data_IF_459186413530
#
_entry.id   IF_459186413530
#
_cell.length_a   1.000
_cell.length_b   1.000
_cell.length_c   1.000
_cell.angle_alpha   90.00
_cell.angle_beta   90.00
_cell.angle_gamma   90.00
#
_symmetry.space_group_name_H-M   'P 1'
#
loop_
_entity.id
_entity.type
_entity.pdbx_description
1 polymer ?
#
# COMPACT_ATOMS: atom_id res chain seq x y z
N UNK A 1 48.12 26.23 11.64
CA UNK A 1 47.92 25.91 13.08
C UNK A 1 46.36 24.92 12.35
N UNK A 2 46.19 24.00 11.94
CA UNK A 2 45.02 23.33 10.78
C UNK A 2 44.47 21.94 11.55
N UNK A 3 45.73 21.35 12.23
CA UNK A 3 45.73 19.76 12.11
C UNK A 3 44.54 19.93 13.48
N UNK A 4 44.45 20.88 14.44
CA UNK A 4 43.08 20.62 15.45
C UNK A 4 41.86 20.65 15.01
N UNK A 5 41.88 21.29 13.81
CA UNK A 5 40.16 21.45 13.56
C UNK A 5 39.56 20.83 12.71
N UNK A 6 40.43 19.42 12.26
CA UNK A 6 39.85 18.61 11.92
C UNK A 6 40.21 16.95 12.73
N UNK A 7 40.85 17.36 13.71
CA UNK A 7 40.40 16.09 14.54
C UNK A 7 39.28 15.99 15.10
N UNK A 8 38.99 17.53 15.57
CA UNK A 8 37.74 18.22 16.57
C UNK A 8 36.25 17.42 15.50
N UNK A 9 36.26 17.97 14.25
CA UNK A 9 35.08 17.61 13.69
C UNK A 9 34.87 15.95 12.76
N UNK A 10 36.17 15.56 12.75
CA UNK A 10 35.75 14.03 13.05
C UNK A 10 35.54 13.58 13.78
N UNK A 11 35.62 13.70 14.93
CA UNK A 11 35.31 13.19 16.61
C UNK A 11 34.08 13.46 16.61
N UNK A 12 33.36 14.53 16.33
CA UNK A 12 32.24 14.93 16.57
C UNK A 12 31.47 14.33 15.37
N UNK A 13 31.89 13.98 14.04
CA UNK A 13 31.11 13.22 13.36
C UNK A 13 31.09 11.72 13.54
N UNK A 14 31.56 11.45 14.40
CA UNK A 14 31.82 10.01 14.69
C UNK A 14 31.24 9.89 16.14
N UNK A 15 30.93 10.71 17.28
CA UNK A 15 29.58 10.63 17.76
C UNK A 15 28.26 10.52 17.34
N UNK A 16 28.16 11.63 16.30
CA UNK A 16 26.61 11.73 15.18
C UNK A 16 26.28 10.36 15.07
N UNK A 17 27.00 8.99 14.57
CA UNK A 17 27.06 7.92 13.88
C UNK A 17 25.87 7.38 14.50
N UNK A 18 24.54 6.73 14.19
CA UNK A 18 23.44 6.03 15.06
C UNK A 18 24.35 4.92 15.60
N UNK A 19 25.65 4.43 14.48
CA UNK A 19 26.45 3.01 14.98
C UNK A 19 27.10 3.13 16.49
N UNK A 20 27.33 4.73 16.63
CA UNK A 20 27.52 4.86 18.08
C UNK A 20 26.84 4.78 19.50
N UNK A 21 25.55 4.71 19.31
CA UNK A 21 24.86 4.94 20.37
C UNK A 21 23.96 3.33 20.70
N UNK A 22 24.02 2.66 21.32
CA UNK A 22 23.66 1.07 21.21
C UNK A 22 21.75 1.05 20.86
N UNK A 23 21.33 1.84 21.48
CA UNK A 23 19.67 2.06 21.58
C UNK A 23 19.15 2.65 19.62
N UNK A 24 20.45 3.07 19.40
CA UNK A 24 20.02 3.65 17.93
C UNK A 24 20.78 2.31 16.59
N UNK A 25 21.17 1.40 17.10
CA UNK A 25 22.18 0.09 16.50
C UNK A 25 20.47 -0.39 15.52
N UNK A 26 21.50 -0.49 14.29
CA UNK A 26 20.49 -1.00 13.02
C UNK A 26 20.12 0.43 12.05
N UNK A 27 20.23 1.28 12.63
CA UNK A 27 19.82 2.52 11.36
C UNK A 27 21.11 3.60 11.09
N UNK A 28 20.91 3.60 9.53
CA UNK A 28 22.26 3.84 8.84
C UNK A 28 22.30 5.22 8.89
N UNK A 29 23.78 6.22 8.98
CA UNK A 29 24.01 7.35 9.11
C UNK A 29 23.97 8.01 10.46
N UNK A 30 23.67 9.24 10.58
CA UNK A 30 23.93 10.10 11.43
C UNK A 30 22.54 10.15 12.21
N UNK A 31 22.66 9.63 13.76
CA UNK A 31 21.38 9.75 14.39
C UNK A 31 21.01 10.93 15.86
N UNK A 32 22.13 11.40 16.30
CA UNK A 32 22.98 11.69 17.45
C UNK A 32 23.69 13.02 17.74
N UNK A 33 23.36 13.78 17.06
CA UNK A 33 22.32 14.33 15.90
C UNK A 33 22.85 13.77 14.84
N UNK A 34 21.74 14.17 13.90
CA UNK A 34 21.28 14.12 12.75
C UNK A 34 21.59 14.74 11.82
N UNK A 35 21.47 14.79 10.23
CA UNK A 35 22.55 15.83 9.40
C UNK A 35 22.08 17.36 9.82
N UNK A 36 20.63 17.03 10.11
CA UNK A 36 20.40 18.56 10.16
C UNK A 36 20.17 18.82 11.99
N UNK A 37 20.99 18.69 12.44
CA UNK A 37 20.89 18.75 14.25
C UNK A 37 20.51 18.39 15.12
N UNK A 38 19.03 17.64 14.90
CA UNK A 38 17.97 16.68 15.65
C UNK A 38 18.03 15.71 15.94
N UNK A 39 18.00 15.40 17.67
CA UNK A 39 18.59 14.09 18.36
C UNK A 39 17.61 12.86 18.23
N UNK A 40 17.77 11.85 17.53
CA UNK A 40 16.82 10.66 17.61
C UNK A 40 16.38 10.57 18.65
N UNK A 41 14.89 9.89 19.27
CA UNK A 41 14.63 9.39 20.57
C UNK A 41 15.26 8.50 20.95
N UNK A 42 16.45 7.61 20.24
CA UNK A 42 17.19 6.63 20.81
C UNK A 42 19.01 7.21 21.62
N UNK A 43 18.97 8.58 21.28
CA UNK A 43 20.01 9.31 21.28
C UNK A 43 20.52 9.47 23.15
N UNK A 44 19.70 8.83 24.09
CA UNK A 44 19.58 9.21 25.02
C UNK A 44 19.96 7.97 26.47
N UNK A 45 19.89 6.53 25.62
CA UNK A 45 20.06 5.93 26.53
C UNK A 45 21.09 5.23 27.13
N UNK A 46 21.47 6.24 28.14
CA UNK A 46 22.48 5.31 28.76
C UNK A 46 22.17 4.55 30.01
N UNK A 47 22.24 3.34 30.49
CA UNK A 47 22.07 2.33 30.93
C UNK A 47 22.30 2.41 32.51
N UNK A 48 21.26 3.46 32.98
CA UNK A 48 20.40 3.16 34.55
C UNK A 48 19.68 3.98 35.00
N UNK A 49 19.31 3.86 35.57
CA UNK A 49 17.80 4.19 36.63
C UNK A 49 16.19 4.09 36.20
N UNK A 50 15.60 3.91 37.21
CA UNK A 50 14.21 3.61 37.30
C UNK A 50 13.46 5.02 37.05
N UNK A 51 11.75 4.92 37.37
CA UNK A 51 10.95 5.84 37.00
C UNK A 51 10.65 7.03 37.74
N UNK A 52 10.80 8.48 37.07
CA UNK A 52 10.13 9.35 38.24
C UNK A 52 9.20 10.13 37.47
N UNK A 53 8.13 10.55 37.72
CA UNK A 53 6.83 11.46 36.98
C UNK A 53 7.32 12.36 36.87
N UNK A 54 6.81 13.25 35.84
CA UNK A 54 6.39 15.01 35.98
C UNK A 54 6.41 15.59 34.78
N UNK A 55 5.08 16.14 34.72
CA UNK A 55 4.95 17.62 33.69
C UNK A 55 4.56 17.52 32.47
N UNK A 56 3.36 17.64 31.77
CA UNK A 56 2.08 18.28 32.10
C UNK A 56 2.59 19.33 30.83
N UNK A 57 1.18 19.34 29.97
CA UNK A 57 1.43 20.73 29.31
C UNK A 57 1.56 20.50 27.62
N UNK A 58 0.61 20.08 26.52
CA UNK A 58 0.30 20.77 25.54
C UNK A 58 -0.96 20.58 24.92
N UNK A 59 -2.27 20.78 25.25
CA UNK A 59 -3.51 20.71 24.72
C UNK A 59 -3.57 21.62 23.20
N UNK A 60 -3.71 21.94 22.35
CA UNK A 60 -4.72 22.12 21.37
C UNK A 60 -5.52 21.59 20.56
N UNK A 61 -6.36 21.65 20.57
CA UNK A 61 -7.63 21.29 19.47
C UNK A 61 -7.78 19.58 18.58
N UNK A 62 -7.90 19.21 18.89
CA UNK A 62 -9.16 18.82 18.07
C UNK A 62 -10.34 17.76 19.04
N UNK A 63 -11.61 18.43 18.98
CA UNK A 63 -12.80 17.71 19.87
C UNK A 63 -13.39 16.94 18.53
N UNK A 64 -13.55 15.72 19.16
CA UNK A 64 -14.76 14.93 18.57
C UNK A 64 -15.23 13.78 19.19
N UNK A 65 -15.59 14.05 20.88
CA UNK A 65 -17.02 12.91 21.21
C UNK A 65 -16.46 12.13 21.00
N UNK A 66 -16.61 10.78 22.12
CA UNK A 66 -16.53 9.52 22.37
C UNK A 66 -16.08 8.91 23.64
N UNK A 67 -16.78 9.12 24.26
CA UNK A 67 -16.08 8.01 26.42
C UNK A 67 -16.61 7.13 25.82
N UNK A 68 -15.41 6.04 25.94
CA UNK A 68 -15.92 4.98 26.55
C UNK A 68 -15.02 4.32 27.23
N UNK A 69 -15.45 3.86 28.88
CA UNK A 69 -14.76 3.08 29.54
C UNK A 69 -15.11 1.71 29.89
N UNK A 70 -14.07 1.07 29.72
CA UNK A 70 -14.06 -1.01 29.66
C UNK A 70 -13.74 -1.63 28.94
N UNK A 71 -12.70 -1.71 28.45
CA UNK A 71 -11.79 -3.06 27.74
C UNK A 71 -10.59 -2.88 28.00
N UNK A 72 -9.56 -4.51 29.01
CA UNK A 72 -8.40 -4.36 29.10
C UNK A 72 -7.43 -4.13 27.64
N UNK A 73 -6.58 -3.20 28.20
CA UNK A 73 -5.87 -2.42 27.24
C UNK A 73 -4.21 -3.18 27.25
N UNK A 74 -4.14 -4.03 26.50
CA UNK A 74 -2.43 -4.34 27.12
C UNK A 74 -2.04 -2.93 26.39
N UNK A 75 -0.95 -2.64 26.56
CA UNK A 75 -0.05 -1.44 25.99
C UNK A 75 0.49 -1.72 24.72
N UNK A 76 0.09 -1.74 23.87
CA UNK A 76 0.60 -1.76 22.64
C UNK A 76 2.18 -0.92 22.22
N UNK A 77 3.12 -0.96 22.61
CA UNK A 77 4.37 -0.34 22.59
C UNK A 77 4.73 0.22 21.32
N UNK A 78 4.73 1.74 21.59
CA UNK A 78 4.96 2.35 20.13
C UNK A 78 6.31 2.10 19.09
N UNK A 79 6.35 1.09 19.62
CA UNK A 79 7.17 0.52 18.23
C UNK A 79 6.92 -0.67 17.09
N UNK A 80 5.09 -1.21 17.58
CA UNK A 80 4.47 -2.13 16.93
C UNK A 80 3.44 -1.71 16.22
N UNK A 81 3.59 -0.53 15.61
CA UNK A 81 2.57 -0.26 14.27
C UNK A 81 2.80 1.29 13.61
N UNK A 82 4.62 0.45 12.86
CA UNK A 82 4.91 1.11 11.49
C UNK A 82 4.57 0.23 10.50
N UNK A 83 3.78 0.76 9.36
CA UNK A 83 4.03 -0.22 8.33
C UNK A 83 4.93 -0.09 7.38
N UNK A 84 5.10 -1.14 6.82
CA UNK A 84 6.35 -1.15 5.69
C UNK A 84 6.09 -1.96 4.39
N UNK A 85 6.14 -1.04 3.52
CA UNK A 85 5.62 -2.28 2.41
C UNK A 85 7.00 -3.39 1.88
N UNK A 86 6.51 -4.28 1.89
CA UNK A 86 7.18 -5.64 0.96
C UNK A 86 6.81 -6.33 -0.11
N UNK A 87 7.50 -5.72 -0.86
CA UNK A 87 7.31 -5.99 -2.23
C UNK A 87 8.45 -5.68 -2.61
N UNK A 88 8.51 -6.73 -4.22
CA UNK A 88 9.28 -6.79 -5.03
C UNK A 88 9.04 -5.69 -6.27
N UNK A 89 9.76 -4.43 -6.55
CA UNK A 89 9.48 -3.66 -7.54
C UNK A 89 9.67 -3.56 -8.91
N UNK A 90 10.59 -4.35 -9.49
CA UNK A 90 11.35 -4.72 -10.35
C UNK A 90 11.02 -5.20 -11.43
N UNK A 91 10.02 -5.13 -11.87
CA UNK A 91 9.17 -5.57 -12.92
C UNK A 91 8.96 -7.13 -12.51
N UNK A 92 8.45 -8.04 -11.41
CA UNK A 92 8.43 -9.21 -10.87
C UNK A 92 7.34 -10.32 -11.95
N UNK A 93 6.14 -9.11 -12.88
CA UNK A 93 5.63 -9.75 -13.65
C UNK A 93 6.22 -10.18 -14.92
N UNK A 94 7.18 -9.56 -15.46
CA UNK A 94 8.41 -9.49 -16.70
C UNK A 94 7.66 -9.14 -17.79
N UNK A 95 6.27 -7.87 -17.34
CA UNK A 95 6.05 -6.82 -18.16
C UNK A 95 7.16 -6.43 -19.38
N UNK A 96 6.85 -6.76 -20.72
CA UNK A 96 7.70 -6.58 -21.68
C UNK A 96 7.49 -5.53 -22.57
N UNK A 97 8.21 -4.13 -23.08
CA UNK A 97 7.60 -3.28 -23.68
C UNK A 97 7.93 -3.35 -25.12
N UNK A 98 7.13 -2.85 -26.08
CA UNK A 98 7.30 -2.58 -27.59
C UNK A 98 8.61 -1.50 -27.98
N UNK A 99 9.27 -1.74 -28.26
CA UNK A 99 10.60 -0.97 -28.43
C UNK A 99 10.50 0.63 -28.65
N UNK A 100 9.02 0.88 -29.48
CA UNK A 100 8.80 1.87 -29.58
C UNK A 100 7.35 2.68 -28.68
N UNK A 101 7.75 3.83 -27.89
CA UNK A 101 7.33 3.60 -27.12
C UNK A 101 5.79 4.15 -27.47
N UNK A 102 5.74 4.70 -28.35
CA UNK A 102 4.35 5.32 -29.00
C UNK A 102 3.50 3.64 -29.42
N UNK A 103 4.16 2.40 -29.44
CA UNK A 103 2.74 0.93 -29.19
C UNK A 103 2.76 0.87 -28.23
N UNK A 104 3.14 1.03 -27.28
CA UNK A 104 2.83 0.52 -25.69
C UNK A 104 1.61 1.70 -25.16
N UNK A 105 0.32 0.99 -24.34
CA UNK A 105 -0.66 1.96 -24.11
C UNK A 105 -1.15 0.56 -22.42
N UNK A 106 -1.77 1.35 -21.37
CA UNK A 106 -2.34 0.77 -20.50
C UNK A 106 -3.97 0.77 -20.85
N UNK A 107 -4.65 0.07 -20.39
CA UNK A 107 -6.00 0.56 -19.82
C UNK A 107 -6.35 0.62 -18.31
N UNK A 108 -7.03 1.61 -18.03
CA UNK A 108 -7.45 1.79 -16.40
C UNK A 108 -8.65 1.12 -16.01
N UNK A 109 -9.07 0.57 -15.39
CA UNK A 109 -10.26 0.71 -14.87
C UNK A 109 -11.04 0.56 -13.24
N UNK A 110 -12.07 1.28 -12.54
CA UNK A 110 -12.25 1.28 -11.16
C UNK A 110 -13.58 0.55 -11.36
N UNK A 111 -14.07 0.35 -9.96
CA UNK A 111 -15.32 -0.01 -9.59
C UNK A 111 -15.92 -0.61 -10.46
N UNK A 112 -15.70 -1.69 -11.13
CA UNK A 112 -15.70 -2.64 -11.83
C UNK A 112 -16.46 -4.13 -11.04
N UNK A 113 -15.86 -4.38 -9.55
CA UNK A 113 -16.06 -5.98 -9.14
C UNK A 113 -17.72 -5.57 -8.94
N UNK A 114 -18.49 -5.66 -9.55
CA UNK A 114 -19.58 -6.08 -9.10
C UNK A 114 -20.46 -7.04 -8.29
N UNK A 115 -21.00 -7.06 -7.09
CA UNK A 115 -21.20 -8.26 -6.25
C UNK A 115 -21.93 -9.32 -7.20
N UNK A 116 -21.78 -11.00 -6.80
CA UNK A 116 -22.40 -11.93 -7.53
C UNK A 116 -22.61 -11.67 -9.32
N UNK A 117 -21.26 -11.51 -9.43
CA UNK A 117 -21.51 -10.98 -11.08
C UNK A 117 -21.48 -12.07 -11.90
N UNK A 118 -21.36 -11.86 -13.33
CA UNK A 118 -21.44 -10.28 -13.74
C UNK A 118 -22.64 -9.89 -14.21
N UNK A 119 -23.29 -8.96 -13.88
CA UNK A 119 -24.06 -8.14 -13.97
C UNK A 119 -24.36 -7.48 -15.60
N UNK A 120 -25.70 -7.24 -16.57
CA UNK A 120 -24.97 -6.48 -17.48
C UNK A 120 -23.78 -5.33 -18.40
N UNK A 121 -24.06 -4.38 -16.86
CA UNK A 121 -23.44 -3.11 -17.04
C UNK A 121 -21.63 -3.56 -17.35
N UNK A 122 -21.04 -5.02 -16.61
CA UNK A 122 -20.22 -4.97 -16.15
C UNK A 122 -19.69 -5.76 -17.34
N UNK A 123 -20.43 -6.63 -17.52
CA UNK A 123 -20.08 -7.38 -18.77
C UNK A 123 -20.34 -6.73 -20.38
N UNK A 124 -20.43 -5.50 -20.37
CA UNK A 124 -20.35 -4.91 -21.65
C UNK A 124 -19.13 -3.87 -21.50
N UNK A 125 -18.84 -3.50 -20.61
CA UNK A 125 -17.39 -3.23 -20.04
C UNK A 125 -16.26 -3.67 -20.79
N UNK A 126 -16.36 -5.46 -20.16
CA UNK A 126 -15.58 -6.28 -20.18
C UNK A 126 -15.63 -6.79 -22.01
N UNK A 127 -16.84 -6.93 -22.58
CA UNK A 127 -17.06 -6.68 -24.10
C UNK A 127 -15.81 -5.82 -24.55
N UNK A 128 -16.33 -4.46 -24.25
CA UNK A 128 -15.54 -3.31 -25.10
C UNK A 128 -13.65 -3.26 -24.59
N UNK A 129 -13.56 -3.70 -23.57
CA UNK A 129 -11.98 -4.17 -23.48
C UNK A 129 -11.79 -4.92 -24.25
N UNK A 130 -12.35 -6.21 -24.49
CA UNK A 130 -11.68 -7.29 -25.04
C UNK A 130 -11.77 -6.92 -26.82
N UNK A 131 -12.76 -6.03 -27.50
CA UNK A 131 -12.98 -5.36 -28.22
C UNK A 131 -11.81 -4.10 -28.55
N UNK A 132 -11.42 -3.34 -28.27
CA UNK A 132 -10.43 -2.52 -27.73
C UNK A 132 -9.49 -3.43 -27.75
N UNK A 133 -9.05 -4.04 -26.69
CA UNK A 133 -7.71 -4.37 -26.90
C UNK A 133 -7.61 -5.27 -27.92
N UNK A 134 -8.22 -6.63 -28.62
CA UNK A 134 -8.24 -6.71 -30.08
C UNK A 134 -7.93 -5.63 -31.74
N UNK A 135 -8.70 -4.77 -31.28
CA UNK A 135 -8.34 -3.66 -32.61
C UNK A 135 -7.03 -2.88 -32.15
N UNK A 136 -6.41 -2.78 -30.76
CA UNK A 136 -5.31 -2.47 -30.13
C UNK A 136 -4.23 -3.18 -31.24
N UNK A 137 -3.96 -4.71 -30.98
CA UNK A 137 -3.55 -5.52 -31.43
C UNK A 137 -3.11 -6.08 -32.85
N UNK A 138 -4.64 -5.64 -33.65
CA UNK A 138 -4.17 -5.63 -35.25
C UNK A 138 -3.68 -3.95 -35.73
N UNK A 139 -3.88 -3.18 -34.77
CA UNK A 139 -2.67 -1.89 -34.90
C UNK A 139 -1.68 -1.88 -35.02
N UNK A 140 -1.37 -3.02 -34.38
CA UNK A 140 0.51 -3.09 -33.84
C UNK A 140 0.74 -2.47 -32.40
N UNK A 141 -0.40 -1.83 -31.72
CA UNK A 141 -0.04 -2.00 -30.64
C UNK A 141 -0.11 -2.59 -29.24
N UNK A 142 0.50 -2.66 -28.31
CA UNK A 142 0.85 -3.20 -27.35
C UNK A 142 0.32 -3.36 -25.90
N UNK A 143 0.01 -4.08 -25.36
CA UNK A 143 -0.90 -3.87 -24.30
C UNK A 143 0.03 -4.35 -22.92
N UNK A 144 0.44 -3.01 -22.26
CA UNK A 144 1.45 -3.48 -21.13
C UNK A 144 1.00 -3.92 -19.64
N UNK A 145 -0.12 -3.76 -19.34
CA UNK A 145 -0.99 -4.04 -18.27
C UNK A 145 -2.34 -3.45 -18.34
N UNK A 146 -3.31 -3.85 -17.19
CA UNK A 146 -4.58 -3.55 -16.53
C UNK A 146 -4.30 -3.03 -15.24
N UNK A 147 -4.46 -1.56 -15.11
CA UNK A 147 -5.00 -0.66 -13.87
C UNK A 147 -5.89 -1.00 -13.19
N UNK A 148 -6.27 -1.72 -11.92
CA UNK A 148 -7.18 -1.82 -11.43
C UNK A 148 -7.20 -0.76 -10.19
N UNK A 149 -8.00 0.39 -10.11
CA UNK A 149 -7.76 1.76 -9.14
C UNK A 149 -8.68 1.28 -8.25
N UNK A 150 -8.95 0.20 -7.70
CA UNK A 150 -9.66 -0.12 -6.42
C UNK A 150 -11.45 -0.81 -6.99
N UNK A 151 -12.37 -1.07 -5.91
CA UNK A 151 -13.28 -1.74 -5.80
C UNK A 151 -13.49 -2.41 -6.43
N UNK A 152 -12.15 -3.42 -6.86
CA UNK A 152 -12.43 -5.08 -7.16
C UNK A 152 -13.58 -6.11 -6.64
N UNK A 153 -13.83 -5.77 -5.51
CA UNK A 153 -14.95 -6.88 -5.29
C UNK A 153 -15.90 -6.25 -4.65
N UNK A 154 -16.86 -5.48 -4.93
CA UNK A 154 -18.05 -5.05 -4.38
C UNK A 154 -18.83 -5.89 -3.38
N UNK A 155 -19.57 -6.18 -2.56
CA UNK A 155 -19.85 -4.54 -1.27
C UNK A 155 -18.55 -4.55 -0.73
N UNK A 156 -18.28 -5.64 0.00
CA UNK A 156 -17.55 -5.78 1.56
C UNK A 156 -16.68 -6.43 1.57
N UNK A 157 -15.68 -6.44 0.36
CA UNK A 157 -14.47 -7.54 0.84
C UNK A 157 -14.78 -8.89 -0.74
N UNK A 158 -13.58 -9.40 -0.48
CA UNK A 158 -13.66 -10.63 -1.42
C UNK A 158 -13.73 -11.68 -0.90
N UNK A 159 -14.69 -12.61 -1.38
CA UNK A 159 -15.31 -13.94 -1.43
C UNK A 159 -14.66 -14.73 -2.50
N UNK A 160 -14.20 -15.89 -1.99
CA UNK A 160 -13.49 -16.52 -2.59
C UNK A 160 -13.98 -17.57 -4.17
N UNK A 161 -15.52 -17.03 -4.43
CA UNK A 161 -16.40 -16.70 -5.60
C UNK A 161 -16.41 -15.76 -6.24
N UNK A 162 -15.65 -14.82 -6.00
CA UNK A 162 -15.61 -13.75 -6.43
C UNK A 162 -14.77 -13.09 -7.80
N UNK A 163 -13.40 -13.66 -7.29
CA UNK A 163 -12.57 -13.99 -8.18
C UNK A 163 -12.82 -14.62 -9.54
N UNK A 164 -13.63 -15.99 -9.71
CA UNK A 164 -14.40 -16.38 -10.45
C UNK A 164 -15.74 -15.47 -11.50
N UNK A 165 -16.53 -15.00 -10.78
CA UNK A 165 -17.86 -14.43 -11.30
C UNK A 165 -17.48 -12.68 -11.70
N UNK A 166 -16.44 -12.28 -10.81
CA UNK A 166 -16.75 -11.03 -11.16
C UNK A 166 -15.29 -10.51 -11.59
N UNK A 167 -14.25 -11.36 -11.61
CA UNK A 167 -12.55 -11.14 -12.30
C UNK A 167 -12.54 -11.91 -13.59
N UNK A 168 -12.47 -13.46 -13.25
CA UNK A 168 -11.92 -13.96 -13.82
C UNK A 168 -12.62 -14.21 -15.82
N UNK A 169 -14.24 -14.82 -15.50
CA UNK A 169 -15.36 -14.97 -16.40
C UNK A 169 -15.28 -14.03 -17.10
N UNK A 170 -15.67 -12.52 -16.57
CA UNK A 170 -16.44 -11.78 -17.70
C UNK A 170 -15.20 -11.47 -18.67
N UNK A 171 -14.28 -10.56 -17.65
CA UNK A 171 -12.67 -10.78 -19.06
C UNK A 171 -12.06 -11.45 -19.67
N UNK A 172 -12.48 -12.54 -18.97
CA UNK A 172 -11.47 -14.00 -19.85
C UNK A 172 -10.32 -13.74 -19.56
N UNK A 173 -9.87 -13.83 -18.53
CA UNK A 173 -8.43 -13.82 -18.25
C UNK A 173 -7.64 -15.35 -18.37
N UNK A 174 -8.51 -16.20 -17.96
CA UNK A 174 -8.40 -17.63 -18.17
C UNK A 174 -8.60 -18.57 -19.43
N UNK A 175 -9.65 -17.52 -20.23
CA UNK A 175 -9.68 -18.03 -21.45
C UNK A 175 -9.00 -18.06 -22.51
N UNK A 176 -7.74 -18.79 -23.10
CA UNK A 176 -6.84 -18.74 -24.10
C UNK A 176 -7.23 -18.23 -25.33
N UNK A 177 -9.08 -17.69 -25.81
CA UNK A 177 -8.99 -17.70 -26.85
C UNK A 177 -9.63 -15.78 -26.61
N UNK A 178 -9.68 -15.22 -25.24
CA UNK A 178 -9.71 -13.84 -24.95
C UNK A 178 -8.54 -12.99 -25.45
N UNK A 179 -8.99 -11.70 -25.71
CA UNK A 179 -7.93 -10.89 -26.14
C UNK A 179 -7.49 -10.38 -24.38
N UNK A 180 -7.79 -10.77 -23.76
CA UNK A 180 -7.42 -10.43 -22.40
C UNK A 180 -6.30 -11.74 -21.76
N UNK A 181 -6.24 -12.62 -22.33
CA UNK A 181 -5.54 -13.76 -21.96
C UNK A 181 -4.78 -13.52 -20.96
N UNK A 182 -4.41 -14.08 -19.75
CA UNK A 182 -2.79 -13.70 -19.37
C UNK A 182 -2.29 -12.16 -19.19
N UNK A 183 -3.15 -11.06 -19.63
CA UNK A 183 -2.80 -9.86 -19.72
C UNK A 183 -2.88 -9.91 -18.17
N UNK A 184 -1.69 -8.61 -17.55
CA UNK A 184 -1.39 -8.40 -15.95
C UNK A 184 -2.20 -7.59 -15.51
N UNK A 185 -2.64 -7.50 -14.37
CA UNK A 185 -3.78 -6.46 -14.02
C UNK A 185 -2.75 -6.00 -12.79
N UNK A 186 -2.55 -4.66 -12.27
CA UNK A 186 -1.85 -4.22 -11.37
C UNK A 186 -2.85 -3.30 -10.44
N UNK A 187 -2.93 -3.84 -8.73
CA UNK A 187 -4.11 -3.40 -8.93
C UNK A 187 -3.51 -2.47 -7.59
N UNK A 188 -4.81 -1.70 -6.92
CA UNK A 188 -5.05 -1.13 -5.74
C UNK A 188 -6.03 -1.65 -4.91
N UNK A 189 -6.80 -1.42 -4.07
CA UNK A 189 -8.03 -1.16 -2.87
C UNK A 189 -8.30 -0.32 -3.03
N UNK A 190 -9.77 -0.37 -3.08
CA UNK A 190 -10.83 0.85 -2.50
C UNK A 190 -11.25 0.60 -1.42
N UNK A 191 -12.54 1.07 -0.95
CA UNK A 191 -13.19 1.07 0.31
C UNK A 191 -14.14 0.07 0.25
N UNK A 192 -14.90 -0.87 -0.50
CA UNK A 192 -15.49 -1.80 -1.16
C UNK A 192 -14.68 -3.17 -1.25
N UNK A 193 -12.90 -3.12 -1.22
CA UNK A 193 -12.43 -4.25 -1.35
C UNK A 193 -12.22 -4.16 0.17
N UNK A 194 -12.49 -3.79 1.25
CA UNK A 194 -12.84 -4.01 2.73
C UNK A 194 -14.31 -4.12 3.45
N UNK A 195 -14.45 -5.19 4.39
CA UNK A 195 -15.74 -4.98 5.08
C UNK A 195 -16.15 -6.39 5.57
N UNK A 196 -16.92 -6.64 5.95
CA UNK A 196 -17.25 -8.35 6.33
C UNK A 196 -16.80 -9.61 5.82
N UNK A 197 -16.54 -9.26 4.54
CA UNK A 197 -16.50 -10.70 3.82
C UNK A 197 -14.78 -10.87 3.43
N UNK A 198 -13.94 -9.52 3.90
CA UNK A 198 -12.40 -10.17 4.26
C UNK A 198 -11.83 -9.13 5.55
N UNK A 199 -12.63 -9.40 6.30
CA UNK A 199 -12.60 -8.51 8.31
C UNK A 199 -11.47 -8.25 8.19
N UNK A 200 -10.05 -8.95 7.98
CA UNK A 200 -8.98 -8.60 8.70
C UNK A 200 -7.54 -7.84 7.33
N UNK A 201 -8.81 -7.81 6.16
CA UNK A 201 -8.27 -6.66 5.77
C UNK A 201 -7.46 -5.29 5.94
N UNK A 202 -8.39 -4.79 7.32
CA UNK A 202 -8.04 -3.66 7.85
C UNK A 202 -7.76 -4.17 9.14
N UNK A 203 -7.08 -4.81 9.43
CA UNK A 203 -6.67 -5.00 11.01
C UNK A 203 -5.91 -7.02 10.70
N UNK A 204 -4.81 -7.02 10.29
CA UNK A 204 -4.16 -8.53 10.28
C UNK A 204 -3.79 -9.14 11.20
N UNK A 205 -3.21 -7.75 12.27
CA UNK A 205 -2.49 -8.28 14.10
C UNK A 205 -3.92 -8.60 14.61
N UNK A 206 -5.46 -8.73 14.07
CA UNK A 206 -6.19 -9.26 15.29
C UNK A 206 -6.25 -10.78 14.66
N UNK A 207 -5.70 -10.89 13.65
CA UNK A 207 -6.18 -12.67 13.60
C UNK A 207 -5.31 -13.44 14.41
N UNK A 208 -6.36 -14.45 15.34
CA UNK A 208 -5.76 -15.22 15.70
C UNK A 208 -4.24 -16.34 15.35
N UNK A 209 -4.48 -15.66 13.68
CA UNK A 209 -3.35 -16.16 12.70
C UNK A 209 -3.04 -15.98 11.78
N UNK A 210 -2.49 -15.13 11.29
CA UNK A 210 -2.25 -14.18 10.16
C UNK A 210 -2.10 -14.83 8.61
N UNK A 211 -2.21 -14.98 7.65
CA UNK A 211 -2.57 -15.17 6.57
C UNK A 211 -1.17 -15.41 6.28
N UNK A 212 -0.39 -14.22 6.31
CA UNK A 212 1.14 -14.64 6.16
C UNK A 212 1.80 -13.47 6.99
N UNK A 213 3.17 -13.65 7.24
CA UNK A 213 4.30 -12.67 7.63
C UNK A 213 5.50 -12.79 7.34
N UNK A 214 5.86 -11.28 6.69
CA UNK A 214 6.58 -11.24 5.81
C UNK A 214 7.58 -10.18 6.82
N UNK A 215 9.23 -10.20 6.89
CA UNK A 215 9.70 -9.47 7.46
C UNK A 215 9.34 -8.88 9.14
N UNK A 216 8.56 -9.82 9.95
CA UNK A 216 8.00 -9.37 11.20
C UNK A 216 6.36 -9.02 10.81
N UNK A 217 5.92 -8.28 9.89
CA UNK A 217 4.46 -7.59 9.42
C UNK A 217 3.47 -8.90 8.97
N UNK A 218 2.45 -8.52 9.51
CA UNK A 218 1.28 -9.48 9.19
C UNK A 218 0.67 -8.73 8.43
N UNK A 219 -0.42 -9.73 7.46
CA UNK A 219 -1.00 -9.71 6.52
C UNK A 219 -2.23 -10.27 6.47
N UNK A 220 -3.56 -10.28 5.39
CA UNK A 220 -4.81 -10.12 6.21
C UNK A 220 -5.73 -9.88 5.10
N UNK A 221 -5.40 -9.30 3.87
CA UNK A 221 -6.23 -9.76 3.05
C UNK A 221 -6.63 -10.68 2.09
N UNK A 222 -7.72 -11.09 1.65
CA UNK A 222 -7.83 -11.95 1.17
C UNK A 222 -7.00 -11.55 -0.93
N UNK A 223 -6.85 -10.27 -1.51
CA UNK A 223 -6.58 -9.98 -2.37
C UNK A 223 -5.04 -9.89 -2.19
N UNK A 224 -4.50 -10.25 -1.49
CA UNK A 224 -2.64 -9.62 -1.63
C UNK A 224 -2.47 -11.31 -2.15
N UNK A 225 -1.52 -11.19 -2.85
CA UNK A 225 -0.78 -11.84 -3.64
C UNK A 225 -0.02 -13.40 -2.89
N UNK A 226 0.30 -14.63 -3.52
CA UNK A 226 0.41 -16.13 -2.80
C UNK A 226 1.41 -15.63 -1.34
N UNK A 227 1.97 -15.27 -1.56
CA UNK A 227 3.41 -14.90 -0.82
C UNK A 227 2.48 -14.35 0.76
N UNK A 228 1.20 -13.35 0.32
CA UNK A 228 0.86 -12.87 1.59
C UNK A 228 -0.62 -13.31 2.08
N UNK A 229 -1.04 -13.95 0.74
CA UNK A 229 -2.39 -14.82 1.23
C UNK A 229 -2.05 -16.03 0.65
N UNK A 230 -1.59 -17.16 0.99
CA UNK A 230 -1.34 -18.67 -0.04
C UNK A 230 -2.39 -19.36 0.00
N UNK A 231 -3.38 -19.09 0.57
CA UNK A 231 -4.84 -19.65 0.30
C UNK A 231 -5.78 -19.17 -0.83
N UNK A 232 -5.02 -17.89 -1.58
CA UNK A 232 -5.46 -17.13 -2.72
C UNK A 232 -5.56 -18.31 -3.87
N UNK A 233 -6.26 -17.98 -4.32
CA UNK A 233 -6.81 -19.07 -5.88
C UNK A 233 -5.74 -19.10 -6.82
N UNK A 234 -4.75 -20.32 -7.17
CA UNK A 234 -3.97 -20.22 -8.01
C UNK A 234 -3.95 -19.81 -9.39
N UNK A 235 -4.99 -19.83 -9.99
CA UNK A 235 -5.40 -18.95 -10.86
C UNK A 235 -5.33 -17.78 -10.98
N UNK A 236 -5.13 -16.68 -10.15
CA UNK A 236 -5.07 -15.48 -9.65
C UNK A 236 -4.08 -14.64 -10.00
N UNK A 237 -2.93 -15.39 -10.32
CA UNK A 237 -2.06 -14.92 -10.40
C UNK A 237 -0.71 -13.64 -11.40
N UNK A 238 -2.24 -13.10 -12.40
CA UNK A 238 -2.17 -12.31 -13.33
C UNK A 238 -2.53 -11.14 -12.41
N UNK A 239 -3.56 -11.06 -11.05
CA UNK A 239 -3.59 -10.06 -10.44
C UNK A 239 -3.39 -9.49 -9.44
N UNK A 240 -2.13 -9.03 -9.60
CA UNK A 240 -1.34 -8.43 -8.84
C UNK A 240 -1.20 -7.21 -7.81
N UNK A 241 -1.26 -7.84 -6.61
CA UNK A 241 -1.39 -7.10 -5.55
C UNK A 241 -0.37 -7.29 -4.50
N UNK A 242 1.21 -7.19 -4.63
CA UNK A 242 1.90 -7.30 -3.47
C UNK A 242 1.60 -6.87 -2.40
N UNK A 243 1.06 -5.73 -1.92
CA UNK A 243 1.02 -5.11 -0.83
C UNK A 243 -0.11 -3.95 -1.08
N UNK A 244 -0.16 -3.46 0.02
CA UNK A 244 -1.21 -2.21 0.24
C UNK A 244 -0.65 -0.98 -0.54
N UNK A 245 0.74 -0.44 -0.45
CA UNK A 245 1.25 0.23 -1.02
C UNK A 245 2.64 -0.37 -1.98
N UNK A 246 2.32 -0.31 -3.37
CA UNK A 246 3.53 -0.38 -3.89
C UNK A 246 4.22 0.46 -5.18
N UNK A 247 5.39 0.31 -5.97
CA UNK A 247 5.86 0.60 -6.96
C UNK A 247 6.14 -0.36 -8.07
N UNK A 248 5.88 -0.43 -9.00
CA UNK A 248 6.29 -1.04 -10.45
C UNK A 248 7.15 -0.33 -11.40
N UNK A 249 8.30 -0.52 -11.60
CA UNK A 249 8.92 -0.09 -12.52
C UNK A 249 8.76 -0.90 -14.14
N UNK A 250 8.28 -0.43 -15.23
CA UNK A 250 8.89 -0.86 -16.37
C UNK A 250 10.15 -0.51 -16.92
N UNK A 251 11.23 -0.04 -17.02
CA UNK A 251 12.07 0.38 -17.60
C UNK A 251 12.38 0.65 -18.92
N UNK A 252 12.10 -1.11 -19.41
CA UNK A 252 11.91 -0.72 -20.83
C UNK A 252 10.98 0.10 -21.75
N UNK A 253 9.58 0.84 -20.77
CA UNK A 253 8.34 1.51 -21.28
C UNK A 253 9.10 2.77 -20.93
N UNK A 254 9.93 3.26 -19.83
CA UNK A 254 10.52 4.62 -19.61
C UNK A 254 9.43 4.82 -18.55
N UNK A 255 8.45 3.80 -17.63
CA UNK A 255 7.76 3.98 -17.12
C UNK A 255 7.36 3.34 -15.97
N UNK A 256 7.37 3.57 -14.54
CA UNK A 256 6.96 3.83 -13.14
C UNK A 256 5.04 4.26 -12.63
N UNK A 257 4.87 2.70 -12.30
CA UNK A 257 3.79 2.51 -11.32
C UNK A 257 3.81 2.96 -10.09
N UNK A 258 3.36 3.91 -9.34
CA UNK A 258 3.35 3.91 -7.89
C UNK A 258 2.01 3.52 -7.42
N UNK A 259 1.71 2.83 -6.43
CA UNK A 259 0.30 2.33 -5.82
C UNK A 259 0.02 2.46 -4.56
N UNK A 260 -0.92 3.40 -4.36
CA UNK A 260 -1.17 3.94 -2.95
C UNK A 260 -2.31 3.15 -2.67
N UNK A 261 -2.64 3.24 -1.26
CA UNK A 261 -3.76 3.15 -0.53
C UNK A 261 -4.21 3.96 0.04
N UNK A 262 -5.12 4.69 -0.38
CA UNK A 262 -5.38 6.06 0.12
C UNK A 262 -6.82 6.01 1.25
N UNK A 263 -7.37 4.40 1.44
CA UNK A 263 -8.79 4.34 2.19
C UNK A 263 -9.13 4.89 3.14
N UNK A 264 -7.79 5.46 3.86
CA UNK A 264 -7.83 6.13 5.41
C UNK A 264 -8.62 7.21 5.44
N UNK A 265 -8.75 7.97 4.43
CA UNK A 265 -9.25 9.24 4.19
C UNK A 265 -11.18 9.07 4.31
N UNK A 266 -11.68 7.75 4.03
CA UNK A 266 -12.88 7.70 4.20
C UNK A 266 -13.84 5.94 4.35
N UNK A 267 -12.92 6.09 6.00
CA UNK A 267 -13.18 5.01 7.21
C UNK A 267 -14.99 4.83 6.98
N UNK A 268 -15.72 5.66 6.89
CA UNK A 268 -16.94 5.31 7.20
C UNK A 268 -17.40 4.83 5.97
N UNK A 269 -16.87 4.66 4.77
CA UNK A 269 -17.18 4.38 3.23
C UNK A 269 -16.72 2.99 3.19
N UNK A 270 -16.03 1.95 4.41
CA UNK A 270 -15.54 0.97 4.27
C UNK A 270 -16.41 -0.40 4.13
N UNK A 271 -16.56 -1.29 2.99
CA UNK A 271 -17.41 -1.96 2.88
C UNK A 271 -18.61 -1.33 2.24
N UNK A 272 -18.55 0.03 1.99
CA UNK A 272 -19.70 0.78 1.12
C UNK A 272 -20.62 1.56 2.19
N UNK A 273 -20.80 1.09 3.40
CA UNK A 273 -21.32 1.90 4.52
C UNK A 273 -21.28 1.18 5.68
N UNK A 274 -21.74 1.97 6.72
CA UNK A 274 -21.46 1.21 8.12
C UNK A 274 -22.06 -0.52 8.17
N UNK A 275 -23.03 -0.86 7.33
CA UNK A 275 -23.52 -2.20 7.79
C UNK A 275 -22.81 -3.37 6.71
N UNK A 276 -21.90 -2.84 5.96
CA UNK A 276 -20.87 -3.20 5.41
C UNK A 276 -19.64 -3.71 6.10
N UNK A 277 -19.11 -2.66 6.93
CA UNK A 277 -17.89 -3.36 7.51
C UNK A 277 -17.94 -3.31 9.14
N UNK A 278 -19.36 -3.36 10.24
CA UNK A 278 -20.42 -3.12 11.32
C UNK A 278 -19.38 -4.26 11.89
N UNK A 279 -19.42 -5.45 10.81
CA UNK A 279 -18.69 -6.61 11.91
C UNK A 279 -17.06 -6.41 11.99
N UNK A 280 -16.39 -6.39 10.67
CA UNK A 280 -15.52 -6.34 10.71
C UNK A 280 -14.97 -5.31 11.37
N UNK A 281 -15.19 -4.60 11.59
CA UNK A 281 -14.93 -3.25 12.82
C UNK A 281 -14.80 -3.99 14.29
N UNK A 282 -15.80 -4.64 14.55
CA UNK A 282 -16.16 -5.24 15.55
C UNK A 282 -15.10 -6.01 16.17
N UNK A 283 -14.66 -7.09 14.93
CA UNK A 283 -13.83 -7.66 14.84
C UNK A 283 -11.88 -7.65 15.35
N UNK A 284 -12.06 -6.62 14.72
CA UNK A 284 -10.81 -5.85 15.02
C UNK A 284 -10.69 -5.00 15.88
N UNK A 285 -11.55 -4.87 17.11
CA UNK A 285 -11.43 -4.45 18.48
C UNK A 285 -11.67 -2.68 18.20
N UNK A 286 -13.07 -2.56 17.16
CA UNK A 286 -13.52 -1.09 16.93
C UNK A 286 -12.29 -0.08 15.48
N UNK A 287 -13.06 0.93 15.35
CA UNK A 287 -12.90 2.16 14.10
C UNK A 287 -11.43 2.59 14.54
N UNK A 288 -11.14 2.69 16.35
CA UNK A 288 -9.99 3.16 16.50
C UNK A 288 -8.94 2.50 16.27
N UNK A 289 -8.93 1.06 16.21
CA UNK A 289 -7.67 0.08 15.47
C UNK A 289 -7.86 0.28 14.16
N UNK A 290 -8.73 0.17 13.58
CA UNK A 290 -8.81 0.43 11.84
C UNK A 290 -8.49 1.65 11.63
N UNK A 291 -8.87 2.15 12.06
CA UNK A 291 -8.30 4.24 11.81
C UNK A 291 -6.67 4.47 12.13
N UNK A 292 -6.35 3.34 13.19
CA UNK A 292 -4.74 3.22 12.93
C UNK A 292 -3.86 2.83 12.47
N UNK A 293 -4.41 1.58 11.80
CA UNK A 293 -4.03 0.67 10.79
C UNK A 293 -3.62 1.18 9.78
N UNK A 294 -4.42 2.11 9.44
CA UNK A 294 -4.79 2.22 7.97
C UNK A 294 -4.20 3.76 8.01
N UNK A 295 -4.27 4.36 8.93
CA UNK A 295 -3.57 5.66 8.93
C UNK A 295 -1.54 5.44 8.64
N UNK A 296 -1.75 3.88 9.27
CA UNK A 296 -0.20 3.94 9.41
C UNK A 296 0.40 3.23 7.17
N UNK A 297 -0.90 2.69 6.97
CA UNK A 297 -0.65 2.42 5.73
C UNK A 297 -0.69 3.28 4.70
N UNK A 298 -1.55 4.17 4.90
CA UNK A 298 -1.42 5.43 3.82
C UNK A 298 -0.22 6.69 4.20
N UNK A 299 0.18 6.54 5.20
CA UNK A 299 1.62 7.39 5.77
C UNK A 299 2.75 6.40 5.31
N UNK A 300 3.26 5.42 4.68
CA UNK A 300 3.78 4.38 4.08
C UNK A 300 3.52 4.58 2.68
N UNK A 301 2.58 4.94 2.38
CA UNK A 301 2.36 4.83 0.57
C UNK A 301 2.56 6.64 0.19
N UNK A 302 2.28 7.57 1.38
CA UNK A 302 3.01 8.91 1.31
C UNK A 302 4.46 8.90 1.44
N UNK A 303 5.47 7.73 2.16
CA UNK A 303 6.75 7.89 1.74
C UNK A 303 7.44 7.47 1.14
N UNK A 304 6.34 6.78 0.06
CA UNK A 304 7.13 5.72 -0.97
C UNK A 304 6.68 7.08 -2.00
N UNK A 305 5.64 7.32 -2.04
CA UNK A 305 5.39 8.38 -3.50
C UNK A 305 6.79 9.68 -3.19
N UNK A 306 6.92 9.76 -1.74
CA UNK A 306 8.43 10.84 -1.60
C UNK A 306 9.34 10.58 -2.02
N UNK A 307 9.96 9.11 -1.62
CA UNK A 307 10.77 8.15 -2.22
C UNK A 307 11.11 7.98 -3.36
N UNK A 308 9.71 7.82 -4.19
CA UNK A 308 10.29 7.27 -5.62
C UNK A 308 10.32 8.71 -6.30
N UNK A 309 9.66 9.83 -6.24
CA UNK A 309 9.87 11.13 -6.36
C UNK A 309 11.18 11.87 -6.33
N UNK A 310 12.12 11.07 -5.50
CA UNK A 310 13.95 11.70 -5.09
C UNK A 310 14.41 10.87 -5.62
N UNK A 311 13.89 9.46 -6.04
CA UNK A 311 14.91 8.17 -6.74
C UNK A 311 14.59 7.70 -8.01
N UNK A 312 13.24 7.85 -7.94
CA UNK A 312 12.78 7.09 -9.24
C UNK A 312 13.58 7.93 -10.78
N UNK A 313 14.03 7.18 -11.74
CA UNK A 313 14.81 7.56 -12.70
C UNK A 313 13.43 7.63 -14.29
N UNK A 314 12.35 7.03 -13.58
CA UNK A 314 11.36 7.09 -15.15
C UNK A 314 10.91 8.34 -15.93
N UNK A 315 10.43 9.00 -16.68
CA UNK A 315 9.90 9.97 -16.87
C UNK A 315 8.68 10.08 -16.88
N UNK A 316 7.87 8.98 -17.00
CA UNK A 316 6.63 8.53 -16.84
C UNK A 316 6.47 7.70 -15.72
N UNK A 317 5.58 8.78 -14.77
CA UNK A 317 5.16 8.14 -13.85
C UNK A 317 3.61 8.27 -13.65
N UNK A 318 3.11 6.81 -13.15
CA UNK A 318 1.31 6.75 -12.91
C UNK A 318 1.29 6.82 -11.41
N UNK A 319 0.90 7.85 -10.53
CA UNK A 319 0.38 7.32 -9.25
C UNK A 319 -0.97 6.89 -9.67
N UNK A 320 -1.56 5.69 -8.78
CA UNK A 320 -2.64 5.02 -8.82
C UNK A 320 -3.24 5.05 -7.44
N UNK A 321 -4.11 5.15 -7.05
CA UNK A 321 -5.33 5.08 -6.22
C UNK A 321 -6.78 5.47 -5.94
N UNK A 322 -7.48 4.71 -5.16
CA UNK A 322 -8.88 4.84 -5.56
C UNK A 322 -10.18 6.11 -6.04
N UNK A 323 -9.73 7.09 -5.19
CA UNK A 323 -10.65 8.46 -5.01
C UNK A 323 -10.47 9.67 -5.98
N UNK A 324 -10.98 9.89 -6.15
CA UNK A 324 -11.05 11.55 -6.91
C UNK A 324 -10.61 12.23 -6.08
N UNK A 325 -9.29 13.04 -6.39
CA UNK A 325 -8.81 14.45 -5.77
C UNK A 325 -7.50 13.87 -4.42
N UNK A 326 -7.36 12.81 -4.17
CA UNK A 326 -6.69 12.04 -3.01
C UNK A 326 -5.14 11.63 -3.80
N UNK A 327 -5.05 12.22 -5.12
CA UNK A 327 -3.74 11.89 -6.19
C UNK A 327 -3.17 12.99 -5.31
N UNK A 328 -1.34 12.42 -4.36
CA UNK A 328 -0.36 12.97 -4.28
C UNK A 328 0.31 13.42 -5.14
N UNK A 329 -0.09 14.51 -6.00
CA UNK A 329 0.72 14.90 -7.25
C UNK A 329 1.58 15.87 -7.11
N UNK A 330 1.18 16.70 -6.25
CA UNK A 330 1.99 17.94 -5.69
C UNK A 330 3.07 17.74 -4.89
N UNK A 331 3.08 16.75 -4.01
CA UNK A 331 3.86 16.53 -3.28
C UNK A 331 4.61 15.48 -3.81
N UNK A 332 4.32 14.79 -4.96
CA UNK A 332 5.69 13.78 -5.77
C UNK A 332 6.26 15.23 -6.81
N UNK A 333 5.92 16.21 -7.39
CA UNK A 333 6.46 17.24 -7.95
C UNK A 333 7.72 17.87 -6.41
N UNK A 334 6.59 18.30 -5.54
CA UNK A 334 7.99 18.72 -4.40
C UNK A 334 8.60 18.56 -4.19
N UNK A 335 8.93 16.75 -4.22
CA UNK A 335 9.99 16.44 -3.45
C UNK A 335 10.94 15.91 -4.97
N UNK A 336 10.51 16.48 -6.19
CA UNK A 336 11.69 16.10 -7.18
C UNK A 336 13.02 16.53 -7.28
N UNK A 337 13.99 16.39 -7.31
CA UNK A 337 15.85 16.88 -7.51
C UNK A 337 15.75 18.45 -8.04
#
# INVERSE_FOLDING_TARGET
GDAGSAAVAAAAAAGARCLAHPACHGLPGSCCPTVEGNMMGCCGASAAAGPRDGAKDATAAVKASGNFTGAASRPVLAAEMQYFNNYDGDNPRTIRADPVRSNNYLLVIGDWGRAGGPGPCQTAVAEKMKAYVSQQKAAGKHLLAILSVGDNFYWKGVRPTAWQESWARPYGVLDPSSPLFNAPWLAVLGNHDYGDDDPYALCPFAQVAAMASVAGQTYGSAQLNADKNPARPPNTRNFWLPDYNYHYEILEADLEIIAIDTNFQALGGLGGDDRGHGQAFNDCGGPGQVEHFLSRVAQAGMDLVLERARVGTASTVVIMQHYPGACPRDEFYGALP
#
